data_IF_562842252099
#
_entry.id   IF_562842252099
#
_cell.length_a   1.000
_cell.length_b   1.000
_cell.length_c   1.000
_cell.angle_alpha   90.00
_cell.angle_beta   90.00
_cell.angle_gamma   90.00
#
_symmetry.space_group_name_H-M   'P 1'
#
loop_
_entity.id
_entity.type
_entity.pdbx_description
1 polymer ?
#
# COMPACT_ATOMS: atom_id res chain seq x y z
N UNK A 1 -41.17 53.86 47.42
CA UNK A 1 -40.90 52.29 47.31
C UNK A 1 -40.48 52.56 45.47
N UNK A 2 -38.97 51.77 45.39
CA UNK A 2 -38.51 52.77 44.09
C UNK A 2 -37.62 51.09 43.79
N UNK A 3 -38.35 50.49 42.30
CA UNK A 3 -37.76 49.08 42.10
C UNK A 3 -36.51 49.92 40.96
N UNK A 4 -35.16 49.55 41.02
CA UNK A 4 -34.25 50.03 40.02
C UNK A 4 -34.38 48.55 39.07
N UNK A 5 -34.74 48.80 37.70
CA UNK A 5 -34.55 47.63 36.17
C UNK A 5 -32.51 48.05 35.92
N UNK A 6 -32.30 46.92 36.60
CA UNK A 6 -30.58 46.76 35.80
C UNK A 6 -30.91 46.34 34.33
N UNK A 7 -30.07 46.81 33.55
CA UNK A 7 -30.57 46.89 31.94
C UNK A 7 -28.84 46.05 32.23
N UNK A 8 -29.19 44.64 31.93
CA UNK A 8 -27.33 44.00 31.31
C UNK A 8 -27.09 44.41 30.27
N UNK A 9 -26.45 45.28 29.71
CA UNK A 9 -25.81 45.31 28.31
C UNK A 9 -24.98 44.25 27.98
N UNK A 10 -25.42 43.19 27.07
CA UNK A 10 -25.08 42.54 26.26
C UNK A 10 -24.10 42.53 25.32
N UNK A 11 -22.44 42.96 25.63
CA UNK A 11 -21.82 42.91 24.25
C UNK A 11 -21.86 42.25 23.52
N UNK A 12 -22.63 42.10 22.51
CA UNK A 12 -22.60 41.42 21.14
C UNK A 12 -21.03 41.36 20.70
N UNK A 13 -20.05 40.59 21.15
CA UNK A 13 -19.04 40.19 20.17
C UNK A 13 -19.51 40.04 18.54
N UNK A 14 -18.78 40.77 17.67
CA UNK A 14 -18.83 41.17 16.17
C UNK A 14 -17.81 40.00 16.08
N UNK A 15 -18.60 38.88 14.49
CA UNK A 15 -17.48 38.32 13.69
C UNK A 15 -16.65 39.11 13.65
N UNK A 16 -15.15 39.15 13.56
CA UNK A 16 -14.12 39.87 13.36
C UNK A 16 -13.64 39.31 11.71
N UNK A 17 -13.36 39.97 11.26
CA UNK A 17 -12.48 39.42 10.13
C UNK A 17 -11.13 38.78 10.24
N UNK A 18 -10.61 39.52 11.27
CA UNK A 18 -9.23 38.71 12.30
C UNK A 18 -9.25 37.63 12.70
N UNK A 19 -10.27 37.18 13.52
CA UNK A 19 -10.84 35.95 13.93
C UNK A 19 -10.83 34.80 12.54
N UNK A 20 -11.71 35.20 11.75
CA UNK A 20 -11.68 34.33 10.26
C UNK A 20 -10.47 34.06 10.02
N UNK A 21 -9.37 35.15 9.76
CA UNK A 21 -8.44 35.07 9.49
C UNK A 21 -7.11 33.73 10.03
N UNK A 22 -7.45 34.22 11.18
CA UNK A 22 -6.71 33.29 11.59
C UNK A 22 -7.38 31.38 11.38
N UNK A 23 -8.61 31.21 11.56
CA UNK A 23 -8.77 30.12 11.05
C UNK A 23 -9.17 29.39 9.74
N UNK A 24 -8.28 30.59 8.91
CA UNK A 24 -8.02 30.45 7.59
C UNK A 24 -6.67 29.77 7.39
N UNK A 25 -6.06 30.84 7.89
CA UNK A 25 -4.33 29.95 8.44
C UNK A 25 -4.60 28.99 8.92
N UNK A 26 -4.52 28.78 10.32
CA UNK A 26 -5.34 27.21 10.35
C UNK A 26 -6.04 25.63 9.76
N UNK A 27 -6.61 26.59 8.94
CA UNK A 27 -7.19 25.23 7.81
C UNK A 27 -6.21 24.64 6.70
N UNK A 28 -5.74 26.03 6.32
CA UNK A 28 -4.96 25.90 4.89
C UNK A 28 -3.40 25.20 5.66
N UNK A 29 -2.77 24.98 6.64
CA UNK A 29 -1.94 24.35 7.25
C UNK A 29 -2.11 23.59 7.63
N UNK A 30 -3.53 22.95 8.12
CA UNK A 30 -3.68 21.43 8.24
C UNK A 30 -4.01 20.76 7.28
N UNK A 31 -4.46 21.60 5.94
CA UNK A 31 -4.61 20.80 4.21
C UNK A 31 -2.92 20.88 4.36
N UNK A 32 -2.19 21.65 3.64
CA UNK A 32 -1.20 21.38 3.26
C UNK A 32 -0.21 20.30 4.23
N UNK A 33 -0.49 19.85 5.40
CA UNK A 33 0.05 18.68 6.33
C UNK A 33 -0.45 17.71 5.56
N UNK A 34 -1.63 17.80 5.28
CA UNK A 34 -2.55 15.96 4.89
C UNK A 34 -2.27 16.08 3.59
N UNK A 35 -2.04 16.74 2.56
CA UNK A 35 -1.45 16.48 1.49
C UNK A 35 -0.24 16.29 0.98
N UNK A 36 0.57 16.62 2.18
CA UNK A 36 2.20 16.05 2.17
C UNK A 36 2.26 14.68 2.87
N UNK A 37 1.27 14.43 4.35
CA UNK A 37 1.03 13.08 4.37
C UNK A 37 0.47 12.20 3.51
N UNK A 38 -0.75 12.35 2.47
CA UNK A 38 -1.10 11.88 1.52
C UNK A 38 -0.25 11.46 0.04
N UNK A 39 1.00 12.37 -0.18
CA UNK A 39 1.75 12.52 -1.16
C UNK A 39 2.87 10.96 -1.25
N UNK A 40 3.18 11.58 0.20
CA UNK A 40 4.28 10.62 0.50
C UNK A 40 3.42 9.08 0.67
N UNK A 41 2.31 8.64 1.17
CA UNK A 41 1.53 7.79 1.31
C UNK A 41 1.13 6.96 -0.37
N UNK A 42 0.78 8.03 -1.08
CA UNK A 42 0.88 7.54 -2.42
C UNK A 42 2.08 7.57 -3.21
N UNK A 43 3.07 7.72 -3.06
CA UNK A 43 4.12 7.45 -3.70
C UNK A 43 5.00 6.28 -3.31
N UNK A 44 4.91 5.85 -1.65
CA UNK A 44 5.10 4.38 -1.19
C UNK A 44 3.92 3.58 -1.60
N UNK A 45 3.08 3.94 -2.23
CA UNK A 45 1.85 2.54 -3.13
C UNK A 45 2.05 2.74 -4.23
N UNK A 46 2.74 3.55 -4.99
CA UNK A 46 3.22 3.55 -6.13
C UNK A 46 4.46 2.69 -6.69
N UNK A 47 5.32 3.35 -6.03
CA UNK A 47 6.35 2.55 -5.86
C UNK A 47 6.38 0.68 -5.22
N UNK A 48 5.58 0.46 -4.82
CA UNK A 48 5.12 -0.77 -3.97
C UNK A 48 3.95 -1.82 -5.28
N UNK A 49 3.65 -0.74 -5.69
CA UNK A 49 2.84 -1.45 -6.97
C UNK A 49 3.50 -1.72 -8.84
N UNK A 50 4.73 -0.52 -8.66
CA UNK A 50 5.59 -0.85 -9.53
C UNK A 50 6.28 -2.36 -9.29
N UNK A 51 6.59 -2.15 -7.72
CA UNK A 51 7.16 -3.66 -7.31
C UNK A 51 6.37 -4.82 -7.88
N UNK A 52 5.24 -4.99 -7.14
CA UNK A 52 4.46 -6.12 -7.56
C UNK A 52 4.00 -6.23 -9.20
N UNK A 53 3.93 -5.50 -9.66
CA UNK A 53 3.79 -5.66 -11.20
C UNK A 53 4.99 -6.02 -11.86
N UNK A 54 6.65 -5.67 -11.47
CA UNK A 54 7.57 -6.28 -12.00
C UNK A 54 7.55 -7.47 -11.60
N UNK A 55 7.11 -7.72 -9.97
CA UNK A 55 7.47 -9.17 -9.50
C UNK A 55 6.51 -10.10 -10.51
N UNK A 56 4.99 -9.64 -10.37
CA UNK A 56 4.35 -10.27 -11.24
C UNK A 56 4.68 -10.77 -13.21
N UNK A 57 4.96 -9.53 -13.55
CA UNK A 57 5.52 -10.40 -15.05
C UNK A 57 6.46 -11.22 -14.76
N UNK A 58 7.65 -10.70 -13.71
CA UNK A 58 8.71 -12.22 -13.24
C UNK A 58 7.99 -12.95 -13.36
N UNK A 59 7.15 -13.62 -12.65
CA UNK A 59 6.42 -14.60 -12.09
C UNK A 59 5.78 -15.06 -13.71
N UNK A 60 5.25 -14.22 -14.01
CA UNK A 60 4.37 -14.86 -14.99
C UNK A 60 5.01 -15.51 -16.17
N UNK A 61 6.32 -14.88 -16.22
CA UNK A 61 7.35 -15.10 -17.42
C UNK A 61 8.42 -16.18 -16.66
N UNK A 62 8.25 -16.74 -15.51
CA UNK A 62 8.80 -17.75 -15.22
C UNK A 62 8.46 -19.10 -15.85
N UNK A 63 7.82 -19.46 -16.29
CA UNK A 63 7.43 -21.21 -16.54
C UNK A 63 8.65 -21.43 -16.89
N UNK A 64 8.46 -22.78 -16.62
CA UNK A 64 9.63 -23.70 -16.59
C UNK A 64 8.54 -24.91 -17.24
N UNK A 65 9.33 -25.54 -18.72
CA UNK A 65 8.27 -26.65 -18.90
C UNK A 65 9.54 -27.67 -19.34
N UNK A 66 9.13 -29.10 -18.90
CA UNK A 66 9.75 -30.54 -18.68
C UNK A 66 10.07 -29.95 -20.60
N UNK A 67 11.71 -30.39 -20.78
CA UNK A 67 11.49 -30.65 -22.59
C UNK A 67 11.84 -32.01 -22.64
N UNK A 68 10.52 -32.49 -23.24
CA UNK A 68 10.70 -33.91 -23.48
C UNK A 68 10.35 -34.82 -22.60
N UNK A 69 10.64 -36.01 -23.13
CA UNK A 69 10.57 -37.24 -21.78
C UNK A 69 11.08 -37.04 -20.54
N UNK A 70 10.66 -37.66 -19.96
CA UNK A 70 11.52 -38.02 -18.33
C UNK A 70 11.66 -39.72 -18.69
N UNK A 71 13.18 -39.98 -18.33
CA UNK A 71 13.91 -40.78 -18.56
C UNK A 71 14.16 -41.26 -16.69
N UNK A 72 13.76 -42.95 -16.52
CA UNK A 72 13.91 -43.28 -15.34
C UNK A 72 14.89 -44.62 -16.03
N UNK A 73 16.41 -44.46 -15.47
CA UNK A 73 17.10 -45.62 -15.46
C UNK A 73 17.31 -46.25 -13.94
N UNK A 74 16.36 -47.42 -14.65
CA UNK A 74 16.59 -48.68 -13.34
C UNK A 74 17.75 -49.40 -13.43
N UNK A 75 17.78 -49.92 -11.90
CA UNK A 75 19.32 -51.11 -11.38
C UNK A 75 19.02 -52.03 -11.06
N UNK A 76 19.75 -53.53 -10.89
CA UNK A 76 19.24 -54.81 -10.40
C UNK A 76 20.64 -54.56 -9.27
N UNK A 77 19.78 -55.18 -8.44
CA UNK A 77 20.32 -55.46 -7.20
C UNK A 77 19.90 -57.12 -6.99
N UNK A 78 20.48 -58.32 -6.92
CA UNK A 78 20.07 -59.81 -6.77
C UNK A 78 18.81 -59.96 -7.72
N UNK A 79 17.49 -60.11 -7.73
CA UNK A 79 16.76 -60.18 -7.94
C UNK A 79 16.07 -59.15 -8.59
N UNK A 80 15.98 -58.53 -7.51
CA UNK A 80 14.97 -56.96 -7.61
C UNK A 80 15.71 -55.91 -8.13
N UNK A 81 14.26 -55.50 -9.44
CA UNK A 81 14.51 -54.28 -10.36
C UNK A 81 14.31 -53.08 -8.62
N UNK A 82 15.25 -51.81 -8.86
CA UNK A 82 14.50 -50.73 -8.38
C UNK A 82 14.98 -49.57 -9.62
N UNK A 83 14.60 -48.51 -9.71
CA UNK A 83 14.92 -47.20 -10.15
C UNK A 83 15.92 -46.48 -9.25
N UNK A 84 17.08 -46.46 -10.11
CA UNK A 84 18.33 -45.88 -10.02
C UNK A 84 18.17 -44.25 -10.15
N UNK A 85 18.02 -43.87 -11.24
CA UNK A 85 18.01 -42.55 -11.55
C UNK A 85 16.71 -42.26 -12.35
N UNK A 86 16.17 -40.26 -11.60
CA UNK A 86 15.28 -40.11 -13.06
C UNK A 86 15.82 -38.70 -13.40
N UNK A 87 16.15 -38.52 -14.68
CA UNK A 87 16.47 -37.03 -15.90
C UNK A 87 15.33 -36.41 -16.31
N UNK A 88 14.81 -35.46 -15.57
CA UNK A 88 14.15 -34.29 -16.69
C UNK A 88 14.67 -33.13 -17.05
N UNK A 89 14.38 -33.47 -18.34
CA UNK A 89 15.33 -32.11 -19.14
C UNK A 89 14.03 -30.56 -18.67
N UNK A 90 14.55 -29.91 -18.45
CA UNK A 90 13.72 -28.34 -19.01
C UNK A 90 14.12 -27.25 -19.74
N UNK A 91 13.20 -27.04 -20.07
CA UNK A 91 13.06 -25.79 -21.12
C UNK A 91 12.55 -24.48 -19.77
N UNK A 92 13.04 -23.64 -20.13
CA UNK A 92 12.58 -22.12 -19.55
C UNK A 92 11.85 -21.18 -20.92
#
# INVERSE_FOLDING_TARGET
MMRRSDTRKTRRLGLTGLETAIILIAFVIVAAAFAFAVLNLGFASTQKSGEVLKAGLEEATSSIEPAGSVIAGGGLSGDTYYVKNVSIYVKT
#
